data_IF_994175202803
#
_entry.id   IF_994175202803
#
_cell.length_a   1.000
_cell.length_b   1.000
_cell.length_c   1.000
_cell.angle_alpha   90.00
_cell.angle_beta   90.00
_cell.angle_gamma   90.00
#
_symmetry.space_group_name_H-M   'P 1'
#
loop_
_entity.id
_entity.type
_entity.pdbx_description
1 polymer ?
#
# COMPACT_ATOMS: atom_id res chain seq x y z
N UNK A 1 -7.34 16.52 29.54
CA UNK A 1 -8.69 17.25 29.29
C UNK A 1 -9.02 18.23 28.60
N UNK A 2 -7.86 18.69 27.95
CA UNK A 2 -8.17 20.06 26.83
C UNK A 2 -8.44 19.67 25.32
N UNK A 3 -8.08 18.34 24.88
CA UNK A 3 -8.47 17.26 24.13
C UNK A 3 -9.64 17.73 23.58
N UNK A 4 -10.80 16.88 24.87
CA UNK A 4 -12.10 16.56 24.62
C UNK A 4 -12.76 17.98 24.78
N UNK A 5 -12.32 19.00 25.07
CA UNK A 5 -13.25 20.11 24.57
C UNK A 5 -13.15 20.90 23.51
N UNK A 6 -12.22 20.55 22.74
CA UNK A 6 -12.26 21.22 21.15
C UNK A 6 -13.02 19.96 20.44
N UNK A 7 -12.91 18.89 20.76
CA UNK A 7 -13.94 18.20 20.18
C UNK A 7 -15.09 18.11 20.26
N UNK A 8 -15.62 18.63 21.56
CA UNK A 8 -16.94 18.97 22.20
C UNK A 8 -17.34 20.01 20.93
N UNK A 9 -16.69 21.46 21.37
CA UNK A 9 -16.43 22.36 20.69
C UNK A 9 -16.86 22.32 19.15
N UNK A 10 -16.21 21.61 18.49
CA UNK A 10 -16.66 21.51 17.56
C UNK A 10 -17.54 20.38 16.39
N UNK A 11 -17.85 19.58 17.43
CA UNK A 11 -19.27 18.60 17.43
C UNK A 11 -20.21 19.86 17.89
N UNK A 12 -20.68 20.66 18.47
CA UNK A 12 -21.51 21.97 18.80
C UNK A 12 -21.73 23.25 17.68
N UNK A 13 -20.80 23.21 16.98
CA UNK A 13 -20.56 23.86 16.00
C UNK A 13 -21.11 23.34 14.77
N UNK A 14 -21.07 22.01 14.69
CA UNK A 14 -21.39 21.07 13.38
C UNK A 14 -22.74 20.92 13.94
N UNK A 15 -23.25 20.98 14.99
CA UNK A 15 -24.97 20.75 15.50
C UNK A 15 -25.48 21.86 14.86
N UNK A 16 -24.82 23.41 15.39
CA UNK A 16 -25.70 24.43 15.33
C UNK A 16 -25.69 25.20 13.51
N UNK A 17 -25.02 24.97 13.08
CA UNK A 17 -24.83 24.65 11.57
C UNK A 17 -25.41 24.03 10.39
N UNK A 18 -26.59 24.09 10.69
CA UNK A 18 -27.90 22.85 10.19
C UNK A 18 -27.05 22.16 9.03
N UNK A 19 -26.60 20.51 9.25
CA UNK A 19 -26.27 20.28 7.91
C UNK A 19 -26.98 20.36 6.71
N UNK A 20 -26.78 21.06 6.05
CA UNK A 20 -26.87 21.74 4.70
C UNK A 20 -25.79 20.70 3.49
N UNK A 21 -25.37 20.32 3.38
CA UNK A 21 -24.06 19.74 2.49
C UNK A 21 -23.73 21.48 1.86
N UNK A 22 -22.67 22.08 2.28
CA UNK A 22 -22.45 23.51 1.53
C UNK A 22 -21.45 22.99 0.25
N UNK A 23 -22.12 23.02 -0.59
CA UNK A 23 -21.15 22.69 -1.94
C UNK A 23 -19.33 22.98 -1.76
N UNK A 24 -19.39 24.11 -1.29
CA UNK A 24 -17.89 24.52 -0.82
C UNK A 24 -17.00 23.50 -0.09
N UNK A 25 -17.43 23.29 0.93
CA UNK A 25 -16.84 22.33 2.15
C UNK A 25 -15.84 21.20 1.35
N UNK A 26 -16.97 20.51 0.64
CA UNK A 26 -16.28 19.43 -0.57
C UNK A 26 -15.59 19.96 -1.75
N UNK A 27 -15.29 21.43 -2.16
CA UNK A 27 -14.62 21.47 -2.97
C UNK A 27 -13.02 21.87 -1.73
N UNK A 28 -13.18 22.39 -0.60
CA UNK A 28 -11.87 22.88 -0.23
C UNK A 28 -11.40 21.65 0.50
N UNK A 29 -11.93 20.27 0.87
CA UNK A 29 -11.41 19.09 1.29
C UNK A 29 -10.94 17.89 0.58
N UNK A 30 -11.40 18.29 -1.08
CA UNK A 30 -10.96 17.83 -2.22
C UNK A 30 -9.78 18.22 -2.15
N UNK A 31 -9.65 19.66 -2.41
CA UNK A 31 -8.42 20.65 -2.56
C UNK A 31 -6.86 20.24 -1.86
N UNK A 32 -7.32 19.66 0.08
CA UNK A 32 -6.35 19.78 0.67
C UNK A 32 -6.21 18.28 0.82
N UNK A 33 -7.29 17.33 0.26
CA UNK A 33 -6.56 15.70 0.12
C UNK A 33 -5.67 15.32 -1.35
N UNK A 34 -5.50 16.40 -2.22
CA UNK A 34 -4.80 16.71 -3.79
C UNK A 34 -3.51 16.86 -3.29
N UNK A 35 -3.14 18.12 -2.12
CA UNK A 35 -2.40 18.20 -1.60
C UNK A 35 -1.22 17.36 -0.41
N UNK A 36 -2.31 16.57 0.12
CA UNK A 36 -1.66 15.87 1.00
C UNK A 36 -0.89 14.81 0.25
N UNK A 37 -1.93 14.28 -0.87
CA UNK A 37 -1.24 13.34 -1.82
C UNK A 37 0.12 13.58 -2.78
N UNK A 38 0.18 14.96 -3.12
CA UNK A 38 1.67 15.54 -3.97
C UNK A 38 2.24 15.77 -2.71
N UNK A 39 2.41 15.96 -1.41
CA UNK A 39 3.16 15.80 -0.47
C UNK A 39 3.53 14.53 0.11
N UNK A 40 3.06 13.39 -0.38
CA UNK A 40 3.08 12.32 0.28
C UNK A 40 4.14 11.62 -1.19
N UNK A 41 3.38 11.78 -2.12
CA UNK A 41 4.58 12.03 -3.57
C UNK A 41 5.97 12.39 -3.29
N UNK A 42 5.89 13.19 -2.89
CA UNK A 42 7.59 14.02 -2.68
C UNK A 42 8.58 12.98 -1.50
N UNK A 43 7.02 12.94 -0.57
CA UNK A 43 8.17 11.80 0.57
C UNK A 43 8.59 10.96 -0.01
N UNK A 44 7.54 10.37 -0.43
CA UNK A 44 8.22 8.85 -1.57
C UNK A 44 9.36 8.72 -2.04
N UNK A 45 9.77 9.95 -2.67
CA UNK A 45 11.13 10.15 -3.71
C UNK A 45 12.21 10.64 -2.67
N UNK A 46 11.53 11.81 -1.46
CA UNK A 46 12.82 12.21 -0.63
C UNK A 46 13.33 11.40 0.64
N UNK A 47 12.56 10.44 0.60
CA UNK A 47 12.35 9.77 2.41
C UNK A 47 12.04 10.80 3.23
N UNK A 48 12.44 10.13 4.81
CA UNK A 48 12.80 11.65 5.77
C UNK A 48 13.05 10.74 7.15
N UNK A 49 14.66 10.55 6.40
CA UNK A 49 15.86 9.84 8.02
C UNK A 49 15.07 10.06 9.46
N UNK A 50 14.67 11.19 10.06
CA UNK A 50 14.32 11.88 10.70
C UNK A 50 12.99 11.26 11.77
N UNK A 51 12.07 10.84 10.40
CA UNK A 51 10.62 10.36 10.86
C UNK A 51 10.85 8.95 10.56
N UNK A 52 12.15 8.18 10.43
CA UNK A 52 12.26 6.52 9.63
C UNK A 52 11.25 6.30 8.38
N UNK A 53 10.94 7.47 7.77
CA UNK A 53 10.36 7.07 6.41
C UNK A 53 11.60 6.81 5.30
N UNK A 54 11.34 5.82 4.83
CA UNK A 54 11.98 5.63 3.84
C UNK A 54 12.12 5.59 2.59
N UNK A 55 12.93 5.87 1.54
CA UNK A 55 12.80 6.64 -0.10
C UNK A 55 11.95 5.01 -0.82
N UNK A 56 10.43 5.40 -0.72
CA UNK A 56 9.82 4.35 -1.84
C UNK A 56 9.61 4.42 -3.08
N UNK A 57 10.22 5.62 -4.14
CA UNK A 57 9.85 6.20 -5.24
C UNK A 57 11.36 6.59 -5.60
N UNK A 58 12.41 5.74 -6.08
CA UNK A 58 12.84 3.83 -6.30
C UNK A 58 12.55 3.63 -5.33
N UNK A 59 11.97 2.39 -4.72
CA UNK A 59 11.91 1.51 -3.58
C UNK A 59 13.31 0.55 -3.70
N UNK A 60 13.70 0.50 -3.15
CA UNK A 60 15.17 -0.61 -2.78
C UNK A 60 15.38 -1.32 -2.14
N UNK A 61 15.31 -2.25 -1.70
CA UNK A 61 15.41 -3.46 -0.45
C UNK A 61 16.72 -4.30 -1.01
N UNK A 62 17.90 -4.15 -0.23
CA UNK A 62 19.00 -5.27 -0.46
C UNK A 62 18.83 -6.74 -0.34
N UNK A 63 17.45 -6.87 0.50
CA UNK A 63 17.62 -8.57 1.27
C UNK A 63 16.11 -8.65 1.74
N UNK A 64 15.25 -8.69 0.59
CA UNK A 64 13.68 -9.13 1.23
C UNK A 64 13.67 -10.81 1.37
N UNK A 65 12.69 -11.34 2.43
CA UNK A 65 12.07 -12.07 2.54
C UNK A 65 10.75 -11.95 2.59
N UNK A 66 9.92 -13.08 1.56
CA UNK A 66 8.67 -12.64 1.76
C UNK A 66 8.00 -14.11 1.95
N UNK A 67 7.19 -14.50 2.80
CA UNK A 67 6.90 -16.02 2.93
C UNK A 67 4.87 -15.22 2.49
N UNK A 68 4.37 -16.36 1.34
CA UNK A 68 2.71 -15.73 1.37
C UNK A 68 1.83 -17.43 0.57
N UNK A 69 0.87 -16.94 1.13
CA UNK A 69 -0.57 -17.75 0.87
C UNK A 69 -1.31 -16.94 0.11
N UNK A 70 -1.69 -17.63 -0.69
CA UNK A 70 -3.40 -17.14 -1.48
C UNK A 70 -4.17 -18.19 -1.72
N UNK A 71 -5.33 -18.67 -0.52
CA UNK A 71 -5.86 -19.37 -0.04
C UNK A 71 -5.64 -20.55 -0.30
N UNK A 72 -4.64 -21.09 -0.54
CA UNK A 72 -4.09 -22.31 -0.49
C UNK A 72 -4.05 -22.42 -2.09
N UNK A 73 -3.98 -21.87 -2.50
CA UNK A 73 -3.78 -22.20 -4.57
C UNK A 73 -2.54 -22.12 -4.68
N UNK A 74 -1.93 -20.34 -4.18
CA UNK A 74 -0.20 -20.45 -4.27
C UNK A 74 -0.10 -20.18 -3.25
N UNK A 75 1.45 -20.71 -2.98
CA UNK A 75 2.51 -21.01 -1.30
C UNK A 75 3.17 -20.72 -1.75
N UNK A 76 4.05 -19.91 -1.65
CA UNK A 76 5.72 -19.34 -1.36
C UNK A 76 6.47 -18.65 -0.52
N UNK A 77 7.68 -18.99 -0.37
CA UNK A 77 9.15 -18.34 0.31
C UNK A 77 9.68 -17.79 -1.13
N UNK A 78 10.19 -16.83 -0.56
CA UNK A 78 10.86 -16.05 -1.62
C UNK A 78 12.03 -14.68 -0.98
N UNK A 79 12.92 -15.26 -1.19
CA UNK A 79 14.13 -14.46 -0.92
C UNK A 79 14.61 -13.73 -2.45
N UNK A 80 14.96 -12.24 -2.01
CA UNK A 80 14.81 -10.97 -3.17
C UNK A 80 16.52 -10.31 -2.73
N UNK A 81 17.21 -10.36 -3.69
CA UNK A 81 18.91 -9.94 -3.41
C UNK A 81 18.93 -9.48 -4.38
N UNK A 82 18.62 -8.16 -4.96
CA UNK A 82 17.65 -7.07 -4.35
C UNK A 82 16.29 -7.35 -4.83
N UNK A 83 15.42 -6.29 -4.34
CA UNK A 83 14.50 -6.10 -4.65
C UNK A 83 14.58 -4.64 -5.16
N UNK A 84 13.43 -4.70 -6.26
CA UNK A 84 13.61 -2.86 -6.78
C UNK A 84 12.27 -2.60 -7.40
N UNK A 85 11.61 -1.98 -6.85
CA UNK A 85 10.20 -1.32 -7.35
C UNK A 85 10.27 0.30 -8.04
N UNK A 86 9.96 0.30 -9.27
CA UNK A 86 9.77 1.47 -9.66
C UNK A 86 8.53 1.78 -9.92
N UNK A 87 7.89 3.17 -9.79
CA UNK A 87 6.75 3.62 -9.78
C UNK A 87 5.88 3.74 -8.84
N UNK A 88 6.12 3.66 -8.03
CA UNK A 88 4.81 3.30 -6.34
C UNK A 88 4.85 4.89 -6.40
N UNK A 89 5.08 5.97 -6.93
CA UNK A 89 4.91 7.39 -6.61
C UNK A 89 4.06 7.97 -8.24
N UNK A 90 3.94 7.35 -8.83
CA UNK A 90 3.13 7.71 -10.55
C UNK A 90 1.23 7.52 -9.93
N UNK A 91 0.66 7.18 -8.80
CA UNK A 91 -0.05 7.17 -8.73
C UNK A 91 -1.32 8.52 -8.76
N UNK A 92 -2.32 8.42 -9.71
CA UNK A 92 -3.33 9.53 -9.29
C UNK A 92 -4.78 8.25 -8.44
N UNK A 93 -5.61 9.59 -7.75
CA UNK A 93 -6.66 8.39 -6.92
C UNK A 93 -7.44 9.96 -6.18
N UNK A 94 -7.98 8.94 -5.18
CA UNK A 94 -8.64 9.90 -4.13
C UNK A 94 -8.53 9.39 -2.51
N UNK A 95 -8.26 10.46 -2.09
CA UNK A 95 -8.32 10.01 -0.65
C UNK A 95 -9.28 11.13 0.07
N UNK A 96 -9.84 10.14 0.93
CA UNK A 96 -11.05 11.41 1.72
C UNK A 96 -10.46 11.13 3.34
N UNK A 97 -11.28 11.53 4.32
CA UNK A 97 -11.15 11.81 5.51
C UNK A 97 -12.72 11.52 6.01
N UNK A 98 -12.86 10.79 7.34
CA UNK A 98 -13.86 10.62 8.05
C UNK A 98 -13.95 11.09 9.33
N UNK A 99 -13.81 12.53 9.47
CA UNK A 99 -13.38 13.14 10.43
C UNK A 99 -13.38 12.63 12.00
N UNK A 100 -14.61 12.04 12.10
CA UNK A 100 -15.06 11.96 13.25
C UNK A 100 -14.51 10.20 13.81
N UNK A 101 -14.15 9.81 12.49
CA UNK A 101 -12.97 8.14 13.26
C UNK A 101 -11.74 8.57 12.54
N UNK A 102 -11.18 9.70 12.27
CA UNK A 102 -10.53 9.46 11.96
C UNK A 102 -9.83 8.62 10.92
N UNK A 103 -11.02 7.80 10.24
CA UNK A 103 -10.40 7.06 8.83
C UNK A 103 -10.12 7.65 7.91
N UNK A 104 -9.05 6.89 6.69
CA UNK A 104 -8.97 7.67 5.34
C UNK A 104 -8.91 6.73 4.12
N UNK A 105 -10.22 6.20 3.69
CA UNK A 105 -10.19 5.83 2.56
C UNK A 105 -9.50 6.23 0.97
N UNK A 106 -9.39 5.42 0.72
CA UNK A 106 -8.59 5.80 -0.30
C UNK A 106 -8.81 4.77 -1.52
N UNK A 107 -8.80 5.74 -2.94
CA UNK A 107 -8.50 4.55 -4.32
C UNK A 107 -7.24 4.98 -4.71
N UNK A 108 -6.37 4.31 -5.22
CA UNK A 108 -5.37 5.16 -6.29
C UNK A 108 -5.23 3.74 -7.68
N UNK A 109 -4.81 4.59 -8.49
CA UNK A 109 -4.80 3.91 -9.69
C UNK A 109 -2.89 4.12 -10.57
N UNK A 110 -2.22 3.39 -10.55
CA UNK A 110 -0.69 3.77 -10.87
C UNK A 110 -0.95 3.12 -12.92
N UNK A 111 -0.23 4.39 -13.04
CA UNK A 111 0.17 4.45 -14.36
C UNK A 111 0.99 3.58 -14.93
N UNK A 112 2.44 3.38 -14.19
CA UNK A 112 3.38 2.32 -14.42
C UNK A 112 4.04 1.88 -13.24
N UNK A 113 3.77 0.57 -13.12
CA UNK A 113 4.48 0.10 -12.13
C UNK A 113 5.82 -1.35 -12.75
N UNK A 114 7.08 -0.96 -12.05
CA UNK A 114 7.54 -2.22 -12.48
C UNK A 114 8.62 -3.12 -11.14
N UNK A 115 8.46 -4.07 -11.24
CA UNK A 115 8.97 -4.79 -10.20
C UNK A 115 10.62 -5.65 -10.52
N UNK A 116 11.98 -5.66 -10.23
CA UNK A 116 12.64 -6.07 -10.76
C UNK A 116 14.00 -6.45 -9.69
N UNK A 117 14.50 -7.50 -10.36
CA UNK A 117 15.64 -8.01 -8.94
C UNK A 117 16.03 -9.74 -8.93
N UNK A 118 17.03 -10.26 -8.27
CA UNK A 118 17.18 -11.53 -8.26
C UNK A 118 16.48 -12.16 -6.90
N UNK A 119 15.81 -13.61 -7.45
CA UNK A 119 15.32 -14.18 -6.74
C UNK A 119 15.22 -15.25 -6.21
N UNK A 120 15.39 -15.94 -5.29
CA UNK A 120 15.69 -17.41 -4.86
C UNK A 120 14.49 -17.56 -4.13
N UNK A 121 13.53 -18.94 -4.64
CA UNK A 121 12.04 -18.90 -4.27
C UNK A 121 11.97 -20.50 -4.26
N UNK A 122 10.70 -20.80 -3.34
CA UNK A 122 10.30 -22.22 -3.55
C UNK A 122 8.66 -21.77 -3.00
N UNK A 123 7.85 -23.14 -3.56
CA UNK A 123 6.05 -22.32 -3.62
C UNK A 123 5.78 -23.95 -4.14
N UNK A 124 4.51 -23.99 -4.03
CA UNK A 124 3.17 -24.74 -4.15
C UNK A 124 2.26 -23.90 -5.07
N UNK A 125 1.59 -24.80 -5.35
CA UNK A 125 0.64 -25.12 -6.41
C UNK A 125 -0.46 -25.91 -5.64
N UNK A 126 -1.74 -25.46 -5.44
CA UNK A 126 -2.82 -26.40 -4.86
C UNK A 126 -2.01 -27.10 -3.47
N UNK A 127 -1.26 -26.88 -3.03
CA UNK A 127 -0.40 -27.59 -2.06
C UNK A 127 0.59 -28.53 -2.32
N UNK A 128 0.03 -28.99 -4.05
CA UNK A 128 0.62 -30.51 -4.61
C UNK A 128 1.66 -30.45 -5.36
N UNK A 129 2.26 -29.08 -6.51
CA UNK A 129 2.51 -28.86 -7.94
C UNK A 129 3.81 -28.27 -7.05
N UNK A 130 4.85 -28.81 -7.05
CA UNK A 130 6.44 -28.30 -6.30
C UNK A 130 6.76 -26.98 -7.53
N UNK A 131 6.98 -25.98 -7.04
CA UNK A 131 7.54 -24.80 -8.05
C UNK A 131 8.54 -24.20 -7.48
N UNK A 132 10.04 -23.97 -7.98
CA UNK A 132 11.15 -23.26 -7.16
C UNK A 132 11.79 -22.59 -8.70
N UNK A 133 12.59 -21.63 -8.34
CA UNK A 133 13.54 -21.04 -9.18
C UNK A 133 14.36 -20.32 -8.42
N UNK A 134 15.70 -19.95 -9.66
CA UNK A 134 16.26 -18.77 -9.06
C UNK A 134 17.16 -18.35 -10.17
N UNK A 135 17.37 -17.05 -9.94
CA UNK A 135 17.25 -15.82 -11.24
C UNK A 135 16.85 -14.41 -10.97
N UNK A 136 17.14 -14.04 -12.23
CA UNK A 136 16.46 -12.49 -12.94
C UNK A 136 15.23 -12.59 -12.74
N UNK A 137 14.19 -11.47 -12.42
CA UNK A 137 13.14 -11.46 -12.79
C UNK A 137 12.82 -9.78 -12.69
N UNK A 138 11.58 -9.80 -13.62
CA UNK A 138 11.24 -8.68 -13.53
C UNK A 138 9.68 -8.75 -14.18
N UNK A 139 8.55 -7.57 -13.47
CA UNK A 139 7.14 -7.71 -13.12
C UNK A 139 6.61 -6.53 -13.73
N UNK A 140 5.36 -6.54 -14.63
CA UNK A 140 5.32 -5.24 -14.68
C UNK A 140 3.86 -5.15 -14.65
N UNK A 141 3.08 -5.34 -13.86
CA UNK A 141 1.26 -5.20 -13.68
C UNK A 141 1.05 -3.76 -14.45
N UNK A 142 -0.58 -3.84 -14.90
CA UNK A 142 -1.00 -3.04 -15.79
C UNK A 142 -2.79 -3.05 -14.94
N UNK A 143 -3.13 -1.73 -15.28
CA UNK A 143 -4.10 -1.25 -14.66
C UNK A 143 -4.33 -1.64 -13.60
N UNK A 144 -3.50 -0.68 -12.58
CA UNK A 144 -2.86 -1.50 -10.74
C UNK A 144 -3.90 -0.09 -10.17
N UNK A 145 -4.57 -0.86 -9.31
CA UNK A 145 -5.70 0.04 -8.83
C UNK A 145 -5.72 -0.49 -7.65
N UNK A 146 -5.61 0.07 -6.37
CA UNK A 146 -5.45 -0.31 -4.81
C UNK A 146 -6.52 0.68 -4.16
N UNK A 147 -7.23 0.15 -3.63
CA UNK A 147 -8.28 0.51 -2.77
C UNK A 147 -8.13 -0.40 -1.02
N UNK A 148 -8.45 0.86 -0.46
CA UNK A 148 -8.21 0.88 0.94
C UNK A 148 -8.48 1.76 1.84
N UNK A 149 -8.09 1.64 3.19
CA UNK A 149 -8.73 2.55 4.15
C UNK A 149 -7.18 2.45 5.36
N UNK A 150 -6.77 3.60 5.83
CA UNK A 150 -6.25 3.66 7.20
C UNK A 150 -7.06 4.49 8.52
N UNK A 151 -7.05 3.63 9.20
CA UNK A 151 -7.72 4.30 10.53
C UNK A 151 -6.23 4.49 11.58
N UNK A 152 -6.42 5.95 12.21
CA UNK A 152 -5.23 6.30 12.98
C UNK A 152 -6.05 6.83 14.33
N UNK A 153 -5.28 6.79 15.42
CA UNK A 153 -5.44 6.76 16.67
C UNK A 153 -3.99 7.25 17.30
N UNK A 154 -4.24 8.14 18.78
CA UNK A 154 -3.67 8.31 19.66
C UNK A 154 -2.76 6.87 19.93
N UNK A 155 -1.54 6.59 21.04
CA UNK A 155 -1.14 5.73 21.23
C UNK A 155 -0.75 5.65 22.72
N UNK A 156 -1.48 6.82 23.18
CA UNK A 156 -1.31 6.63 24.58
C UNK A 156 -0.26 8.02 25.35
N UNK A 157 0.27 8.17 24.36
CA UNK A 157 1.71 8.66 24.76
C UNK A 157 1.68 10.16 24.07
N UNK A 158 0.87 10.27 23.67
CA UNK A 158 0.39 11.53 22.57
C UNK A 158 1.42 11.89 20.94
N UNK A 159 1.38 10.33 20.61
CA UNK A 159 1.86 10.34 19.72
C UNK A 159 0.79 9.59 18.82
N UNK A 160 0.53 9.35 16.83
CA UNK A 160 -0.43 9.04 16.66
C UNK A 160 0.31 7.00 15.76
N UNK A 161 -0.56 6.44 16.07
CA UNK A 161 -0.48 4.95 15.85
C UNK A 161 -1.94 4.54 14.32
N UNK A 162 -1.68 4.11 13.20
CA UNK A 162 -2.26 2.85 12.69
C UNK A 162 -3.28 2.31 14.04
N UNK A 163 -4.61 2.28 13.57
CA UNK A 163 -5.67 1.35 14.58
C UNK A 163 -6.11 0.09 13.84
N UNK A 164 -6.04 0.46 12.21
CA UNK A 164 -6.76 0.26 11.63
C UNK A 164 -5.94 0.62 10.50
N UNK A 165 -5.88 -0.71 9.39
CA UNK A 165 -5.05 -0.86 7.70
C UNK A 165 -5.74 -2.02 6.92
N UNK A 166 -6.36 -1.81 5.94
CA UNK A 166 -6.85 -2.91 4.66
C UNK A 166 -6.29 -2.28 3.42
N UNK A 167 -6.06 -2.88 2.92
CA UNK A 167 -5.71 -2.10 0.99
C UNK A 167 -5.80 -3.74 0.27
N UNK A 168 -6.23 -3.68 -0.57
CA UNK A 168 -7.10 -4.57 -1.97
C UNK A 168 -5.97 -3.60 -2.95
N UNK A 169 -5.31 -5.07 -3.96
CA UNK A 169 -4.98 -4.77 -5.09
C UNK A 169 -4.92 -5.54 -6.31
N UNK A 170 -5.75 -4.90 -6.91
CA UNK A 170 -6.20 -5.72 -8.53
C UNK A 170 -5.55 -5.11 -9.58
N UNK A 171 -5.24 -6.01 -10.23
CA UNK A 171 -4.79 -5.76 -11.77
C UNK A 171 -5.06 -5.84 -12.68
N UNK A 172 -5.40 -5.29 -13.77
CA UNK A 172 -6.08 -5.99 -15.18
C UNK A 172 -4.97 -6.93 -15.83
N UNK A 173 -3.98 -6.90 -16.08
CA UNK A 173 -2.95 -7.76 -16.54
C UNK A 173 -1.74 -7.86 -15.83
N UNK A 174 -0.43 -8.44 -16.25
CA UNK A 174 1.02 -9.17 -15.67
C UNK A 174 1.57 -9.05 -16.68
N UNK A 175 2.65 -8.47 -17.31
CA UNK A 175 4.06 -8.98 -17.92
C UNK A 175 4.94 -9.23 -17.01
N UNK A 176 5.57 -10.63 -17.19
CA UNK A 176 6.58 -11.15 -16.80
C UNK A 176 7.70 -11.79 -17.35
N UNK A 177 8.79 -11.54 -17.11
CA UNK A 177 9.94 -11.95 -16.98
C UNK A 177 11.11 -12.73 -16.33
N UNK A 178 10.86 -14.32 -16.02
CA UNK A 178 10.86 -14.83 -14.40
C UNK A 178 12.22 -16.24 -15.07
N UNK A 179 13.19 -15.92 -14.87
CA UNK A 179 14.55 -16.81 -15.50
C UNK A 179 14.48 -18.07 -14.18
N UNK A 180 14.73 -18.54 -14.73
CA UNK A 180 15.20 -20.02 -14.12
C UNK A 180 14.16 -21.08 -12.93
N UNK A 181 13.03 -20.50 -13.29
CA UNK A 181 11.76 -21.01 -13.03
C UNK A 181 12.30 -22.77 -13.20
N UNK A 182 11.84 -23.96 -12.69
CA UNK A 182 11.89 -25.33 -12.81
C UNK A 182 12.96 -25.80 -13.75
N UNK A 183 14.29 -25.00 -13.45
CA UNK A 183 15.57 -25.38 -14.03
C UNK A 183 15.73 -24.99 -15.91
N UNK A 184 14.82 -23.87 -16.37
CA UNK A 184 14.90 -22.83 -17.18
C UNK A 184 14.12 -24.26 -18.74
N UNK A 185 14.47 -23.18 -19.74
CA UNK A 185 14.48 -23.96 -21.22
C UNK A 185 12.99 -23.43 -20.87
N UNK A 186 12.03 -24.59 -21.52
CA UNK A 186 10.39 -24.03 -22.34
C UNK A 186 9.89 -24.09 -21.43
N UNK A 187 9.92 -25.32 -20.58
CA UNK A 187 9.10 -25.42 -18.73
C UNK A 187 9.13 -23.44 -18.32
N UNK A 188 10.11 -22.36 -17.97
CA UNK A 188 10.58 -21.69 -17.66
C UNK A 188 9.39 -20.73 -18.30
N UNK A 189 9.36 -20.97 -19.92
CA UNK A 189 8.23 -19.84 -20.69
C UNK A 189 7.04 -20.35 -20.39
N UNK A 190 6.45 -21.75 -20.81
CA UNK A 190 5.04 -21.91 -20.12
C UNK A 190 4.99 -21.37 -18.72
N UNK A 191 6.00 -21.24 -17.68
CA UNK A 191 4.97 -21.48 -16.34
C UNK A 191 4.90 -19.74 -16.49
N UNK A 192 5.93 -18.76 -17.09
CA UNK A 192 5.62 -17.11 -17.28
C UNK A 192 4.69 -17.45 -17.86
N UNK A 193 4.17 -17.78 -18.97
CA UNK A 193 2.66 -17.27 -19.92
C UNK A 193 1.74 -18.04 -18.33
N UNK A 194 2.09 -19.19 -17.63
CA UNK A 194 1.11 -19.22 -17.04
C UNK A 194 1.13 -18.23 -15.53
N UNK A 195 1.75 -17.51 -14.95
CA UNK A 195 1.65 -16.58 -13.91
C UNK A 195 1.47 -15.73 -14.64
N UNK A 196 1.13 -15.13 -15.96
CA UNK A 196 0.65 -13.84 -16.34
C UNK A 196 -0.49 -14.37 -16.40
N UNK A 197 -1.27 -15.11 -17.10
CA UNK A 197 -2.54 -15.67 -16.98
C UNK A 197 -3.00 -15.65 -15.07
N UNK A 198 -2.70 -16.15 -14.55
CA UNK A 198 -3.27 -16.87 -13.64
C UNK A 198 -3.40 -15.57 -12.41
N UNK A 199 -2.07 -14.90 -11.96
CA UNK A 199 -1.73 -13.68 -11.34
C UNK A 199 -3.25 -12.60 -11.06
N UNK A 200 -3.74 -12.31 -11.95
CA UNK A 200 -4.92 -11.07 -11.71
C UNK A 200 -6.43 -11.72 -11.22
N UNK A 201 -6.02 -13.14 -11.41
CA UNK A 201 -7.34 -13.83 -11.37
C UNK A 201 -6.93 -14.35 -9.61
N UNK A 202 -5.90 -14.61 -9.34
CA UNK A 202 -5.68 -14.63 -7.71
C UNK A 202 -5.82 -13.74 -7.37
N UNK A 203 -5.50 -12.78 -7.73
CA UNK A 203 -5.56 -11.46 -6.82
C UNK A 203 -6.87 -10.72 -6.57
N UNK A 204 -7.67 -11.60 -7.49
CA UNK A 204 -9.48 -11.14 -7.27
C UNK A 204 -10.07 -12.07 -6.81
N UNK A 205 -9.22 -13.13 -6.63
CA UNK A 205 -10.21 -14.21 -6.19
C UNK A 205 -9.66 -14.77 -4.52
N UNK A 206 -8.76 -14.28 -4.46
CA UNK A 206 -7.88 -13.98 -2.96
C UNK A 206 -7.26 -13.09 -2.44
N UNK A 207 -8.30 -12.18 -2.07
CA UNK A 207 -7.33 -10.79 -1.81
C UNK A 207 -7.00 -10.83 -0.43
N UNK A 208 -6.96 -11.56 0.12
CA UNK A 208 -6.92 -11.89 1.56
C UNK A 208 -5.03 -12.12 1.73
N UNK A 209 -4.52 -12.74 0.74
CA UNK A 209 -3.23 -13.51 0.56
C UNK A 209 -2.34 -11.83 0.32
N UNK A 210 -2.76 -11.10 -0.56
CA UNK A 210 -2.50 -9.97 -0.99
C UNK A 210 -2.12 -8.72 0.03
N UNK A 211 -3.68 -8.29 0.72
CA UNK A 211 -3.88 -7.53 2.00
C UNK A 211 -3.02 -7.85 3.13
N UNK A 212 -2.84 -9.17 3.41
CA UNK A 212 -1.72 -9.37 4.60
C UNK A 212 -0.74 -9.52 4.11
N UNK A 213 0.01 -9.40 2.70
CA UNK A 213 1.44 -9.32 2.28
C UNK A 213 1.72 -8.17 2.43
N UNK A 214 1.22 -6.56 2.12
CA UNK A 214 0.98 -5.47 2.02
C UNK A 214 0.78 -4.86 3.48
N UNK A 215 -0.10 -5.48 4.29
CA UNK A 215 -0.29 -5.05 5.50
C UNK A 215 1.22 -5.20 6.51
N UNK A 216 1.70 -5.93 6.04
CA UNK A 216 2.99 -6.87 6.81
C UNK A 216 4.06 -5.52 6.66
N UNK A 217 4.51 -5.62 4.88
CA UNK A 217 5.21 -4.43 4.88
C UNK A 217 4.71 -3.06 4.86
N UNK A 218 3.79 -3.11 4.64
CA UNK A 218 3.09 -1.08 4.79
C UNK A 218 3.31 -0.51 6.25
N UNK A 219 2.68 -1.07 7.42
CA UNK A 219 2.31 -1.17 8.81
C UNK A 219 3.64 -0.79 9.45
N UNK A 220 4.14 -1.42 9.53
CA UNK A 220 5.82 -0.64 10.11
C UNK A 220 6.20 0.07 10.07
N UNK A 221 6.08 0.96 8.45
CA UNK A 221 6.99 2.14 7.95
C UNK A 221 6.30 3.19 8.68
N UNK A 222 4.41 3.11 8.06
CA UNK A 222 3.63 3.74 8.56
C UNK A 222 3.30 3.90 10.18
N UNK A 223 3.91 3.14 10.99
CA UNK A 223 3.50 3.23 12.25
C UNK A 223 5.30 4.14 13.16
N UNK A 224 6.04 3.82 12.23
CA UNK A 224 7.49 4.34 12.86
C UNK A 224 7.14 5.95 12.13
N UNK A 225 6.80 6.28 11.12
CA UNK A 225 6.34 7.84 10.74
C UNK A 225 5.57 8.59 11.47
N UNK A 226 4.15 7.26 12.55
CA UNK A 226 3.13 8.58 12.91
C UNK A 226 3.56 8.23 14.52
N UNK A 227 4.67 7.32 14.81
CA UNK A 227 4.84 7.90 15.85
C UNK A 227 6.20 9.21 16.31
N UNK A 228 6.29 9.66 15.01
CA UNK A 228 6.48 11.38 15.45
C UNK A 228 6.27 12.43 15.01
N UNK A 229 4.31 11.62 15.08
CA UNK A 229 3.40 13.23 14.80
C UNK A 229 2.50 13.26 15.77
N UNK A 230 2.01 13.78 16.33
CA UNK A 230 0.73 13.98 17.38
C UNK A 230 -0.44 14.78 16.38
N UNK A 231 -1.43 14.64 17.50
CA UNK A 231 -2.72 14.97 17.13
C UNK A 231 -2.94 16.51 15.93
N UNK A 232 -1.94 17.15 16.65
CA UNK A 232 -1.76 18.55 16.55
C UNK A 232 -1.50 18.59 14.84
N UNK A 233 -0.25 17.97 14.88
CA UNK A 233 0.39 18.03 13.30
C UNK A 233 -0.91 17.44 12.56
N UNK A 234 -1.20 16.44 12.62
CA UNK A 234 -2.40 15.76 12.05
C UNK A 234 -3.87 17.07 11.47
N UNK A 235 -3.86 17.53 13.01
CA UNK A 235 -4.96 18.47 12.94
C UNK A 235 -4.72 19.95 11.79
N UNK A 236 -3.51 19.74 12.39
CA UNK A 236 -2.96 21.37 11.31
C UNK A 236 -2.76 21.03 9.37
N UNK A 237 -2.75 19.81 9.22
CA UNK A 237 -2.74 19.10 8.09
C UNK A 237 -4.00 18.63 7.26
N UNK A 238 -4.92 18.57 8.04
CA UNK A 238 -6.15 18.60 7.84
C UNK A 238 -6.99 20.13 7.52
N UNK A 239 -6.25 20.70 8.55
CA UNK A 239 -6.93 22.37 8.68
C UNK A 239 -5.93 23.55 8.53
N UNK A 240 -5.66 23.56 7.15
CA UNK A 240 -4.48 24.53 7.07
C UNK A 240 -4.63 26.06 7.30
#
# INVERSE_FOLDING_TARGET
MRAGLIVVALMAFAATVGVHEVAGQNIVLDAIMRRILENFREMMRTGNPETGFPILAPYHNPDLFINASFGGLVEFDARFTPMNIVGLDTFVGRLQVELATLRFPFEFRFSEISASGFYDANGRLWGLIPVFGIGDFTVRPRDVVATGFASITDNGQGYLMLSDFSINLQIGSLESNIQGLLLGGDLSNLLNAVIQDIVPSVLRNFPDGMTNLLNALIVPIANRFLATRTMEDLMGLLFP
#
